data_IF_450220150210
#
_entry.id   IF_450220150210
#
_cell.length_a   1.000
_cell.length_b   1.000
_cell.length_c   1.000
_cell.angle_alpha   90.00
_cell.angle_beta   90.00
_cell.angle_gamma   90.00
#
_symmetry.space_group_name_H-M   'P 1'
#
loop_
_entity.id
_entity.type
_entity.pdbx_description
1 polymer ?
#
# COMPACT_ATOMS: atom_id res chain seq x y z
N UNK A 1 -2.32 -10.37 -2.73
CA UNK A 1 -2.90 -9.46 -2.56
C UNK A 1 -2.23 -8.25 -3.20
N UNK A 2 -2.91 -6.93 -3.23
CA UNK A 2 -4.32 -6.68 -2.84
C UNK A 2 -5.11 -7.79 -3.82
N UNK A 3 -6.56 -7.95 -3.42
CA UNK A 3 -7.60 -8.33 -3.97
C UNK A 3 -9.12 -7.83 -3.57
N UNK A 4 -10.21 -7.85 -4.71
CA UNK A 4 -11.12 -7.54 -4.65
C UNK A 4 -12.10 -9.00 -3.73
N UNK A 5 -12.69 -8.68 -2.23
CA UNK A 5 -13.01 -9.12 -1.50
C UNK A 5 -15.01 -9.27 -1.50
N UNK A 6 -15.14 -10.09 -2.29
CA UNK A 6 -17.20 -9.83 -2.72
C UNK A 6 -17.72 -9.52 -1.19
N UNK A 7 -17.38 -10.37 -0.27
CA UNK A 7 -18.29 -10.29 0.89
C UNK A 7 -18.02 -9.27 1.69
N UNK A 8 -17.35 -8.50 1.25
CA UNK A 8 -16.58 -7.20 2.14
C UNK A 8 -16.70 -6.15 1.09
N UNK A 9 -17.32 -6.01 0.23
CA UNK A 9 -17.74 -5.22 -0.83
C UNK A 9 -16.17 -4.09 -1.15
N UNK A 10 -15.12 -4.71 -0.99
CA UNK A 10 -13.80 -3.85 -1.25
C UNK A 10 -12.92 -4.45 -1.13
N UNK A 11 -11.86 -4.18 -1.34
CA UNK A 11 -10.12 -4.51 -1.40
C UNK A 11 -9.55 -4.53 0.12
N UNK A 12 -8.89 -6.31 -0.49
CA UNK A 12 -8.33 -6.19 0.54
C UNK A 12 -7.38 -6.22 0.66
N UNK A 13 -6.22 -5.80 1.29
CA UNK A 13 -4.38 -5.92 1.50
C UNK A 13 -4.10 -7.16 2.36
N UNK A 14 -3.03 -7.26 2.60
CA UNK A 14 -2.77 -8.74 3.15
C UNK A 14 -2.70 -7.84 5.04
N UNK A 15 -2.21 -7.28 4.92
CA UNK A 15 -2.27 -7.03 6.59
C UNK A 15 -3.84 -6.95 6.65
N UNK A 16 -4.89 -6.58 6.57
CA UNK A 16 -5.91 -6.34 6.70
C UNK A 16 -6.46 -8.05 6.58
N UNK A 17 -6.42 -8.51 5.66
CA UNK A 17 -6.32 -10.25 5.89
C UNK A 17 -6.03 -10.62 6.75
N UNK A 18 -4.92 -10.50 7.51
CA UNK A 18 -4.04 -10.93 8.37
C UNK A 18 -4.39 -10.56 9.65
N UNK A 19 -5.54 -9.17 9.63
CA UNK A 19 -6.25 -9.25 11.13
C UNK A 19 -7.41 -10.11 11.21
N UNK A 20 -8.25 -9.72 10.24
CA UNK A 20 -9.62 -10.83 10.00
C UNK A 20 -9.05 -12.39 10.05
N UNK A 21 -8.11 -12.62 9.19
CA UNK A 21 -8.23 -14.52 9.56
C UNK A 21 -7.41 -14.79 11.09
N UNK A 22 -6.79 -13.80 11.61
CA UNK A 22 -6.04 -14.61 12.86
C UNK A 22 -7.28 -14.40 14.41
N UNK A 23 -8.42 -13.51 13.92
CA UNK A 23 -9.23 -13.33 15.11
C UNK A 23 -10.30 -14.30 14.68
N UNK A 24 -10.43 -14.83 13.03
CA UNK A 24 -11.62 -15.73 12.59
C UNK A 24 -10.84 -16.97 13.28
N UNK A 25 -9.70 -17.60 12.87
CA UNK A 25 -9.08 -18.74 13.51
C UNK A 25 -8.26 -19.34 14.69
N UNK A 26 -7.70 -18.25 15.10
CA UNK A 26 -7.03 -18.55 16.48
C UNK A 26 -7.50 -17.61 17.99
N UNK A 27 -8.45 -16.71 17.41
CA UNK A 27 -9.04 -15.92 18.41
C UNK A 27 -8.30 -14.52 18.79
N UNK A 28 -6.79 -14.72 17.91
CA UNK A 28 -5.99 -13.84 18.27
C UNK A 28 -5.87 -11.90 17.79
N UNK A 29 -6.21 -11.00 18.34
CA UNK A 29 -6.46 -9.68 18.15
C UNK A 29 -5.50 -9.26 17.29
N UNK A 30 -4.53 -8.77 16.57
CA UNK A 30 -3.35 -8.10 15.80
C UNK A 30 -4.13 -7.49 14.50
N UNK A 31 -4.54 -6.52 14.98
CA UNK A 31 -5.15 -5.41 14.47
C UNK A 31 -3.72 -4.79 13.60
N UNK A 32 -4.10 -3.80 12.19
CA UNK A 32 -2.87 -3.55 11.20
C UNK A 32 -1.78 -2.79 11.88
N UNK A 33 -0.97 -2.82 11.45
CA UNK A 33 0.65 -2.18 12.19
C UNK A 33 0.77 -2.23 13.13
N UNK A 34 0.41 -3.78 14.18
CA UNK A 34 0.38 -4.05 15.27
C UNK A 34 2.24 -5.26 15.07
N UNK A 35 2.65 -4.93 15.64
CA UNK A 35 3.85 -5.74 15.61
C UNK A 35 4.07 -7.00 15.66
N UNK A 36 3.15 -8.13 15.77
CA UNK A 36 2.42 -9.39 15.32
C UNK A 36 1.72 -9.68 13.89
N UNK A 37 0.59 -8.31 13.68
CA UNK A 37 0.20 -7.91 12.06
C UNK A 37 1.76 -7.77 11.41
N UNK A 38 2.52 -6.81 11.29
CA UNK A 38 3.62 -6.94 10.60
C UNK A 38 4.77 -7.95 10.46
N UNK A 39 5.10 -8.84 11.40
CA UNK A 39 5.94 -9.95 11.39
C UNK A 39 4.88 -11.28 10.36
N UNK A 40 3.84 -11.15 10.46
CA UNK A 40 2.77 -11.99 9.94
C UNK A 40 3.42 -11.76 8.23
N UNK A 41 3.00 -10.15 7.94
CA UNK A 41 2.90 -9.56 6.91
C UNK A 41 4.31 -9.89 6.11
N UNK A 42 5.31 -9.36 6.87
CA UNK A 42 6.77 -9.68 6.12
C UNK A 42 6.96 -11.06 5.90
N UNK A 43 6.40 -12.28 6.76
CA UNK A 43 6.64 -13.53 6.71
C UNK A 43 5.99 -14.04 5.26
N UNK A 44 4.45 -13.58 5.00
CA UNK A 44 4.09 -14.40 3.95
C UNK A 44 4.52 -13.27 2.64
N UNK A 45 4.92 -12.28 2.44
CA UNK A 45 5.59 -11.51 1.63
C UNK A 45 6.85 -12.21 0.85
N UNK A 46 7.36 -12.76 2.21
CA UNK A 46 8.69 -13.46 2.00
C UNK A 46 8.51 -14.84 0.63
N UNK A 47 7.54 -15.44 1.27
CA UNK A 47 6.94 -16.63 0.77
C UNK A 47 6.80 -16.60 -0.92
N UNK A 48 6.47 -15.16 -1.30
CA UNK A 48 6.38 -15.01 -2.83
C UNK A 48 7.61 -13.96 -3.25
N UNK A 49 8.42 -13.87 -2.86
CA UNK A 49 9.58 -13.82 -3.20
C UNK A 49 9.86 -14.28 -4.42
N UNK A 50 10.75 -13.71 -5.73
CA UNK A 50 10.80 -13.95 -6.67
C UNK A 50 9.51 -14.48 -7.95
N UNK A 51 8.13 -14.03 -7.23
CA UNK A 51 7.13 -14.29 -7.85
C UNK A 51 6.45 -12.74 -8.53
N UNK A 52 6.71 -12.76 -9.99
CA UNK A 52 5.73 -12.12 -10.71
C UNK A 52 4.28 -11.67 -9.79
N UNK A 53 4.36 -10.12 -9.43
CA UNK A 53 2.82 -9.21 -9.19
C UNK A 53 2.09 -9.26 -10.38
N UNK A 54 0.61 -9.69 -9.96
CA UNK A 54 -0.13 -10.02 -10.69
C UNK A 54 -1.21 -9.46 -10.37
N UNK A 55 -2.20 -8.99 -10.42
CA UNK A 55 -3.38 -8.51 -10.48
C UNK A 55 -4.58 -8.17 -11.36
N UNK A 56 -5.71 -9.46 -11.17
CA UNK A 56 -6.79 -9.61 -11.66
C UNK A 56 -7.88 -8.59 -11.49
N UNK A 57 -8.10 -8.17 -12.62
CA UNK A 57 -9.17 -7.14 -12.82
C UNK A 57 -10.23 -7.55 -13.26
N UNK A 58 -10.40 -9.00 -13.59
CA UNK A 58 -11.42 -9.72 -14.34
C UNK A 58 -12.75 -9.80 -13.71
N UNK A 59 -13.14 -9.27 -12.46
CA UNK A 59 -14.17 -8.96 -12.03
C UNK A 59 -14.83 -7.90 -12.09
N UNK A 60 -15.70 -6.91 -12.61
CA UNK A 60 -15.84 -5.51 -12.65
C UNK A 60 -16.18 -4.45 -11.32
N UNK A 61 -16.39 -5.18 -10.18
CA UNK A 61 -16.22 -5.13 -8.85
C UNK A 61 -14.80 -4.38 -8.55
N UNK A 62 -13.96 -4.76 -8.81
CA UNK A 62 -12.32 -4.68 -8.76
C UNK A 62 -11.86 -3.98 -9.53
N UNK A 63 -12.39 -4.14 -10.84
CA UNK A 63 -11.83 -2.97 -12.19
C UNK A 63 -12.72 -1.28 -11.53
N UNK A 64 -13.65 -1.52 -11.24
CA UNK A 64 -14.14 -0.43 -10.61
C UNK A 64 -13.36 -0.03 -9.29
N UNK A 65 -13.40 -0.63 -8.54
CA UNK A 65 -11.91 -0.29 -7.34
C UNK A 65 -10.85 0.14 -8.30
N UNK A 66 -10.14 -0.59 -8.99
CA UNK A 66 -8.70 -0.03 -9.83
C UNK A 66 -8.98 1.48 -10.31
N UNK A 67 -10.38 1.47 -10.69
CA UNK A 67 -10.34 3.08 -11.55
C UNK A 67 -10.69 4.12 -10.53
N UNK A 68 -11.10 3.78 -9.20
CA UNK A 68 -11.65 4.81 -8.19
C UNK A 68 -9.80 4.67 -7.43
N UNK A 69 -8.99 3.63 -7.02
CA UNK A 69 -7.85 3.80 -6.95
C UNK A 69 -6.87 5.14 -8.05
N UNK A 70 -7.37 4.81 -9.70
CA UNK A 70 -6.86 6.09 -10.45
C UNK A 70 -7.31 7.28 -9.88
N UNK A 71 -8.52 7.67 -9.93
CA UNK A 71 -8.80 8.46 -9.63
C UNK A 71 -7.92 9.04 -8.46
N UNK A 72 -8.48 8.90 -7.18
CA UNK A 72 -7.54 9.36 -5.55
C UNK A 72 -6.25 9.35 -6.02
N UNK A 73 -5.52 8.85 -6.49
CA UNK A 73 -4.09 9.14 -7.17
C UNK A 73 -3.65 10.93 -7.99
N UNK A 74 -4.71 10.91 -8.46
CA UNK A 74 -4.79 12.30 -9.45
C UNK A 74 -5.52 13.08 -8.17
N UNK A 75 -6.02 12.82 -6.83
CA UNK A 75 -7.08 13.67 -6.21
C UNK A 75 -6.00 14.58 -5.57
N UNK A 76 -6.40 15.92 -5.38
CA UNK A 76 -5.80 17.09 -4.58
C UNK A 76 -5.52 16.58 -3.45
N UNK A 77 -4.90 16.95 -2.40
CA UNK A 77 -5.11 16.61 -0.69
C UNK A 77 -4.61 17.80 0.11
N UNK A 78 -4.87 17.47 1.07
CA UNK A 78 -4.49 18.44 2.17
C UNK A 78 -4.29 20.04 2.05
N UNK A 79 -3.43 20.75 2.91
CA UNK A 79 -3.32 22.11 3.00
C UNK A 79 -2.13 22.52 1.87
N UNK A 80 -1.25 21.59 1.31
CA UNK A 80 -0.44 22.10 0.38
C UNK A 80 -1.09 21.84 -1.26
N UNK A 81 -2.38 21.02 -1.25
CA UNK A 81 -3.49 20.95 -2.37
C UNK A 81 -2.36 20.04 -3.19
N UNK A 82 -1.73 18.85 -3.12
CA UNK A 82 -0.57 18.18 -3.87
C UNK A 82 -1.61 16.54 -4.01
N UNK A 83 -1.26 16.13 -5.23
CA UNK A 83 -2.04 14.39 -5.33
C UNK A 83 -0.51 13.98 -5.19
N UNK A 84 -0.79 12.24 -5.46
CA UNK A 84 -0.02 11.26 -5.59
C UNK A 84 1.10 11.77 -6.62
N UNK A 85 0.59 12.15 -7.98
CA UNK A 85 1.16 12.00 -9.06
C UNK A 85 2.09 13.60 -9.37
N UNK A 86 1.56 14.49 -8.07
CA UNK A 86 2.48 15.59 -8.43
C UNK A 86 4.02 15.31 -7.84
N UNK A 87 4.19 14.71 -6.80
CA UNK A 87 4.95 14.08 -6.23
C UNK A 87 6.07 13.40 -6.99
N UNK A 88 5.50 11.89 -7.45
CA UNK A 88 5.57 10.83 -8.19
C UNK A 88 5.68 10.60 -9.45
N UNK A 89 5.12 11.47 -10.69
CA UNK A 89 5.18 11.57 -11.82
C UNK A 89 5.94 13.02 -12.00
N UNK A 90 5.42 14.08 -12.11
CA UNK A 90 5.76 15.29 -12.24
C UNK A 90 7.32 15.88 -11.71
N UNK A 91 7.51 15.57 -9.99
CA UNK A 91 8.44 15.89 -9.58
C UNK A 91 9.23 14.82 -9.17
N UNK A 92 8.82 13.59 -9.98
CA UNK A 92 10.13 12.12 -9.71
C UNK A 92 11.33 12.32 -10.17
N UNK A 93 12.66 12.17 -9.27
CA UNK A 93 13.34 12.17 -9.71
C UNK A 93 14.52 13.39 -9.05
N UNK A 94 13.42 14.05 -8.31
CA UNK A 94 13.71 15.22 -7.35
C UNK A 94 14.22 15.04 -5.61
N UNK A 95 14.30 15.92 -5.47
CA UNK A 95 14.87 15.52 -3.62
C UNK A 95 13.72 15.94 -2.93
N UNK A 96 13.06 16.17 -2.04
CA UNK A 96 12.46 16.61 -0.80
C UNK A 96 12.61 16.40 0.24
N UNK A 97 13.00 17.75 1.01
CA UNK A 97 12.96 17.16 2.66
C UNK A 97 13.83 16.11 2.63
N UNK A 98 15.45 16.12 2.14
CA UNK A 98 15.52 15.17 1.85
C UNK A 98 15.33 13.42 1.90
N UNK A 99 14.45 13.24 1.35
CA UNK A 99 14.09 12.34 0.74
C UNK A 99 13.63 12.18 -0.99
N UNK A 100 14.45 11.11 -1.82
CA UNK A 100 14.53 11.13 -3.03
C UNK A 100 13.06 10.82 -3.48
N UNK A 101 12.31 11.50 -4.45
CA UNK A 101 10.87 11.03 -4.92
C UNK A 101 11.13 10.02 -6.01
N UNK A 102 10.63 9.17 -6.35
CA UNK A 102 11.04 7.64 -7.11
C UNK A 102 9.64 7.87 -8.18
N UNK A 103 9.34 7.49 -9.10
CA UNK A 103 8.27 6.97 -9.72
C UNK A 103 7.24 6.04 -8.44
N UNK A 104 5.74 5.89 -9.28
CA UNK A 104 5.56 5.03 -8.75
C UNK A 104 5.64 3.58 -9.42
N UNK A 105 5.73 3.65 -10.22
CA UNK A 105 6.23 2.40 -10.89
C UNK A 105 7.35 1.91 -10.27
N UNK A 106 8.13 0.75 -9.80
CA UNK A 106 8.95 0.28 -9.37
C UNK A 106 9.17 0.37 -7.90
N UNK A 107 8.39 0.78 -7.29
CA UNK A 107 7.96 0.92 -5.94
C UNK A 107 7.02 0.50 -5.14
N UNK A 108 6.25 -0.66 -5.70
CA UNK A 108 5.84 -1.41 -4.91
C UNK A 108 5.88 -3.01 -5.02
N UNK A 109 6.97 -3.59 -5.64
CA UNK A 109 7.23 -4.84 -4.82
C UNK A 109 8.07 -5.30 -3.82
N UNK A 110 8.50 -4.58 -3.18
CA UNK A 110 9.21 -4.55 -1.74
C UNK A 110 8.50 -4.30 -0.65
N UNK A 111 7.07 -4.05 -0.79
CA UNK A 111 6.55 -3.72 0.98
C UNK A 111 5.93 -4.94 1.36
N UNK A 112 6.02 -5.18 2.76
CA UNK A 112 6.55 -4.29 3.84
C UNK A 112 7.79 -4.23 3.48
N UNK A 113 8.37 -2.86 3.84
CA UNK A 113 9.90 -2.46 3.97
C UNK A 113 10.47 -1.89 5.95
N UNK A 114 11.87 -1.91 5.22
CA UNK A 114 12.35 -0.57 6.60
C UNK A 114 12.82 0.36 6.25
N UNK A 115 11.63 1.18 6.77
CA UNK A 115 11.93 2.80 6.92
C UNK A 115 13.63 3.07 8.00
N UNK A 116 14.67 3.25 7.13
CA UNK A 116 16.01 4.14 7.92
C UNK A 116 15.95 5.03 8.56
N UNK A 117 15.25 5.90 7.98
CA UNK A 117 15.01 7.12 8.76
C UNK A 117 13.87 7.31 10.32
N UNK A 118 13.06 6.18 9.95
CA UNK A 118 11.88 6.04 11.16
C UNK A 118 12.31 5.20 12.19
N UNK A 119 13.37 4.23 11.70
CA UNK A 119 13.92 2.86 12.66
C UNK A 119 12.71 1.74 12.44
N UNK A 120 11.66 1.58 11.23
CA UNK A 120 10.62 1.23 11.36
C UNK A 120 10.02 0.30 10.17
N UNK A 121 9.59 -0.38 10.52
CA UNK A 121 8.93 -1.69 9.38
C UNK A 121 7.87 -1.06 9.17
N UNK A 122 7.59 -0.97 7.67
CA UNK A 122 5.99 -0.10 7.07
C UNK A 122 5.72 -0.96 6.46
N UNK A 123 4.11 -1.40 6.37
CA UNK A 123 3.26 -1.55 5.31
C UNK A 123 2.81 -0.28 4.23
N UNK A 124 2.55 -1.06 3.19
CA UNK A 124 2.17 -0.10 2.58
C UNK A 124 1.06 1.44 2.45
N UNK A 125 0.14 0.82 3.57
CA UNK A 125 -1.27 1.61 4.15
C UNK A 125 -0.05 2.56 5.02
N UNK A 126 0.64 1.94 5.88
CA UNK A 126 1.20 3.43 6.60
C UNK A 126 2.21 4.14 5.88
N UNK A 127 2.80 3.45 4.87
CA UNK A 127 3.27 4.68 3.88
C UNK A 127 2.43 5.77 3.25
N UNK A 128 1.13 5.26 2.87
CA UNK A 128 0.12 5.83 2.25
C UNK A 128 -0.45 7.33 3.44
N UNK A 129 -0.11 6.89 4.76
CA UNK A 129 -0.72 7.76 6.22
C UNK A 129 -0.05 8.68 5.73
N UNK A 130 1.42 8.26 6.20
CA UNK A 130 2.64 8.92 5.87
C UNK A 130 2.15 9.59 4.61
N UNK A 131 2.09 9.66 3.78
CA UNK A 131 2.00 10.42 2.35
C UNK A 131 0.94 11.69 2.46
N UNK A 132 -0.39 11.50 3.60
CA UNK A 132 -1.35 12.37 3.56
C UNK A 132 -0.48 13.32 4.85
N UNK A 133 0.34 13.04 5.39
CA UNK A 133 0.52 13.80 6.97
C UNK A 133 2.02 15.04 5.98
N UNK A 134 2.41 14.37 5.10
CA UNK A 134 3.52 15.17 4.37
C UNK A 134 2.50 16.30 3.41
N UNK A 135 1.47 16.22 2.96
CA UNK A 135 0.52 17.42 2.62
C UNK A 135 -0.36 17.76 2.93
N UNK A 136 -0.07 17.60 4.61
CA UNK A 136 -0.95 18.22 5.77
C UNK A 136 -2.81 17.52 5.44
N UNK A 137 -2.96 16.68 4.63
CA UNK A 137 -4.10 16.03 4.97
C UNK A 137 -4.13 15.15 6.52
N UNK A 138 -5.89 14.82 6.36
CA UNK A 138 -6.15 13.89 7.35
C UNK A 138 -5.34 12.07 7.32
N UNK A 139 -5.15 11.84 8.17
CA UNK A 139 -4.85 10.19 8.26
C UNK A 139 -5.89 9.68 7.93
N UNK A 140 -6.65 8.56 7.02
CA UNK A 140 -7.23 7.59 7.13
C UNK A 140 -7.32 6.56 7.90
N UNK A 141 -8.16 5.62 8.62
CA UNK A 141 -8.00 4.59 9.36
C UNK A 141 -7.29 3.30 8.35
N UNK A 142 -6.08 2.70 8.41
CA UNK A 142 -5.26 1.78 7.59
C UNK A 142 -6.29 0.71 6.88
N UNK A 143 -7.80 0.25 7.42
CA UNK A 143 -8.36 -0.42 6.97
C UNK A 143 -9.41 0.30 5.83
N UNK A 144 -9.35 1.54 5.69
CA UNK A 144 -10.01 2.67 4.67
C UNK A 144 -9.98 2.24 3.37
N UNK A 145 -10.97 1.97 2.72
CA UNK A 145 -11.89 1.98 1.61
C UNK A 145 -10.76 2.57 0.25
N UNK A 146 -10.47 3.74 0.44
CA UNK A 146 -9.75 4.22 -0.54
C UNK A 146 -8.01 4.05 -0.09
N UNK A 147 -7.73 3.85 0.99
CA UNK A 147 -6.19 3.09 0.84
C UNK A 147 -5.80 1.47 0.10
N UNK A 148 -6.73 1.08 0.05
CA UNK A 148 -7.37 -0.49 -0.49
C UNK A 148 -6.85 -0.10 -1.85
N UNK A 149 -8.37 0.98 -2.31
CA UNK A 149 -8.40 1.01 -4.10
C UNK A 149 -6.79 2.00 -4.30
N UNK A 150 -6.27 2.61 -3.63
CA UNK A 150 -5.08 2.96 -3.90
C UNK A 150 -3.79 1.93 -3.92
N UNK A 151 -4.05 0.68 -3.18
CA UNK A 151 -3.07 -0.02 -2.93
C UNK A 151 -3.20 -1.06 -4.42
N UNK A 152 -4.57 -0.83 -4.87
CA UNK A 152 -4.64 -2.01 -5.83
C UNK A 152 -4.84 -1.44 -7.20
N UNK A 153 -4.49 -0.07 -7.37
CA UNK A 153 -3.87 0.56 -8.52
C UNK A 153 -2.23 0.61 -8.58
N UNK A 154 -2.02 0.80 -7.07
CA UNK A 154 0.10 0.59 -7.36
C UNK A 154 0.17 -0.73 -7.84
N UNK A 155 -0.65 -1.66 -7.34
CA UNK A 155 0.25 -2.74 -7.22
C UNK A 155 0.08 -3.40 -9.09
N UNK A 156 -1.19 -2.76 -9.90
CA UNK A 156 -1.28 -2.67 -10.91
C UNK A 156 -0.51 -2.09 -11.65
N UNK A 157 0.14 -0.87 -11.50
CA UNK A 157 1.29 -0.45 -11.95
C UNK A 157 2.72 -0.91 -11.99
N UNK A 158 2.38 -1.91 -11.03
CA UNK A 158 3.45 -2.70 -10.31
C UNK A 158 3.64 -4.23 -11.28
N UNK A 159 3.01 -4.85 -12.04
CA UNK A 159 2.47 -6.23 -12.38
C UNK A 159 3.49 -6.60 -13.27
N UNK A 160 4.16 -7.41 -13.52
CA UNK A 160 5.33 -7.99 -13.77
C UNK A 160 6.77 -7.83 -13.60
N UNK A 161 6.18 -6.96 -12.48
CA UNK A 161 7.75 -6.99 -11.66
C UNK A 161 8.19 -8.02 -10.30
N UNK A 162 9.06 -8.52 -9.93
CA UNK A 162 9.53 -9.58 -8.92
C UNK A 162 9.19 -8.88 -7.69
N UNK A 163 8.73 -9.62 -6.89
CA UNK A 163 8.14 -9.86 -5.13
C UNK A 163 9.34 -9.56 -4.66
N UNK A 164 10.19 -8.63 -3.92
CA UNK A 164 10.82 -8.75 -3.19
C UNK A 164 11.03 -8.22 -1.66
N UNK A 165 10.41 -8.54 -1.13
CA UNK A 165 9.81 -8.24 0.54
C UNK A 165 10.42 -9.29 1.75
N UNK A 166 11.15 -8.61 3.08
CA UNK A 166 11.50 -7.38 3.20
C UNK A 166 12.50 -6.36 2.37
N UNK A 167 12.31 -5.55 2.17
CA UNK A 167 13.75 -4.46 1.61
C UNK A 167 13.92 -3.53 1.97
N UNK A 168 14.62 -2.37 2.24
CA UNK A 168 15.23 -1.09 2.89
C UNK A 168 15.14 -0.15 1.91
N UNK A 169 14.14 1.19 2.82
CA UNK A 169 14.17 2.48 2.14
C UNK A 169 14.44 3.64 3.21
N UNK A 170 14.62 5.06 2.75
CA UNK A 170 14.92 6.06 3.40
C UNK A 170 13.88 6.47 3.68
#
# INVERSE_FOLDING_TARGET
MPRWEKRLEKVLGAEEFITRHARATTGADWPMQSDANTDMSIWLHSLGNGEKIAVDLSDPAADAAFRRGVALSKAKLGQFNFSCIDCHEKSAGKWLRGQYLGTTQGQFDHFPLWRTSLNQIWDIRKRLQWCNVQVRANELPPDAVEYGELELYLRKLNEGLELAAPNIRH
#
